data_IF_684804085422
#
_entry.id   IF_684804085422
#
_cell.length_a   1.000
_cell.length_b   1.000
_cell.length_c   1.000
_cell.angle_alpha   90.00
_cell.angle_beta   90.00
_cell.angle_gamma   90.00
#
_symmetry.space_group_name_H-M   'P 1'
#
loop_
_entity.id
_entity.type
_entity.pdbx_description
1 polymer ?
#
# COMPACT_ATOMS: atom_id res chain seq x y z
N UNK A 1 -4.60 21.08 11.97
CA UNK A 1 -4.07 20.13 10.65
C UNK A 1 -4.71 18.78 10.93
N UNK A 2 -5.10 17.91 10.01
CA UNK A 2 -5.28 16.80 10.26
C UNK A 2 -4.27 15.76 9.48
N UNK A 3 -4.06 15.05 10.93
CA UNK A 3 -2.78 13.76 10.42
C UNK A 3 -2.88 13.16 8.90
N UNK A 4 -2.02 12.87 8.40
CA UNK A 4 -2.45 12.05 7.53
C UNK A 4 -3.17 10.50 7.77
N UNK A 5 -2.74 9.95 8.93
CA UNK A 5 -3.01 8.68 9.55
C UNK A 5 -4.57 8.81 9.58
N UNK A 6 -5.13 9.59 10.33
CA UNK A 6 -6.40 10.39 10.19
C UNK A 6 -7.25 11.01 8.94
N UNK A 7 -6.77 11.11 8.02
CA UNK A 7 -7.26 11.20 7.06
C UNK A 7 -7.42 9.96 6.40
N UNK A 8 -6.31 9.05 5.99
CA UNK A 8 -6.59 7.74 5.61
C UNK A 8 -7.44 7.15 6.34
N UNK A 9 -7.77 6.84 7.93
CA UNK A 9 -8.90 6.16 8.79
C UNK A 9 -10.47 6.75 7.78
N UNK A 10 -10.48 8.10 8.23
CA UNK A 10 -11.60 8.50 8.21
C UNK A 10 -12.01 8.34 6.32
N UNK A 11 -11.36 8.01 5.68
CA UNK A 11 -11.54 7.67 4.33
C UNK A 11 -11.66 6.32 3.92
N UNK A 12 -11.51 5.85 5.17
CA UNK A 12 -11.63 4.16 4.71
C UNK A 12 -10.26 3.31 4.11
N UNK A 13 -9.63 4.00 3.99
CA UNK A 13 -8.02 3.43 3.51
C UNK A 13 -7.56 2.37 4.51
N UNK A 14 -7.81 2.51 5.32
CA UNK A 14 -7.20 1.69 6.93
C UNK A 14 -8.05 0.44 7.35
N UNK A 15 -7.75 -0.62 6.82
CA UNK A 15 -8.22 -1.81 7.26
C UNK A 15 -7.63 -2.43 8.82
N UNK A 16 -6.18 -2.39 8.64
CA UNK A 16 -5.93 -2.62 9.82
C UNK A 16 -4.11 -1.94 10.12
N UNK A 17 -3.73 -1.98 10.89
CA UNK A 17 -2.63 -1.35 11.18
C UNK A 17 -1.84 -2.44 12.33
N UNK A 18 -0.03 -2.26 12.35
CA UNK A 18 0.42 -3.19 13.58
C UNK A 18 -0.01 -2.49 15.09
N UNK A 19 0.40 -1.44 14.98
CA UNK A 19 -0.35 -0.52 16.39
C UNK A 19 -0.81 0.74 15.71
N UNK A 20 -1.76 1.49 16.14
CA UNK A 20 -2.04 2.32 15.76
C UNK A 20 -1.71 3.88 16.36
N UNK A 21 -1.27 3.35 17.27
CA UNK A 21 -0.36 4.62 18.05
C UNK A 21 1.20 4.83 17.69
N UNK A 22 1.58 3.59 17.60
CA UNK A 22 3.09 4.02 16.78
C UNK A 22 3.09 4.36 15.31
N UNK A 23 2.40 3.93 14.35
CA UNK A 23 2.33 4.15 13.24
C UNK A 23 1.81 5.93 13.23
N UNK A 24 0.86 6.13 13.81
CA UNK A 24 0.27 7.66 13.89
C UNK A 24 1.58 8.54 14.61
N UNK A 25 2.28 8.07 15.43
CA UNK A 25 3.52 8.78 15.62
C UNK A 25 4.31 8.73 14.66
N UNK A 26 4.67 7.56 13.89
CA UNK A 26 5.68 7.50 12.96
C UNK A 26 5.04 8.27 11.53
N UNK A 27 3.83 8.56 11.02
CA UNK A 27 3.52 9.31 10.41
C UNK A 27 3.79 10.82 10.34
N UNK A 28 3.92 11.22 12.26
CA UNK A 28 4.03 12.69 12.58
C UNK A 28 5.71 12.98 11.41
N UNK A 29 6.09 12.50 11.01
CA UNK A 29 7.83 12.79 10.62
C UNK A 29 8.10 12.51 9.27
N UNK A 30 8.98 12.58 8.43
CA UNK A 30 9.19 12.19 7.62
C UNK A 30 9.65 10.24 7.75
N UNK A 31 8.68 9.75 6.78
CA UNK A 31 8.62 8.23 7.18
C UNK A 31 9.39 7.17 5.40
N UNK A 32 9.67 6.78 5.18
CA UNK A 32 9.87 6.02 3.75
C UNK A 32 8.92 4.78 3.65
N UNK A 33 7.94 4.78 2.67
CA UNK A 33 7.18 3.58 2.90
C UNK A 33 7.09 2.86 1.49
N UNK A 34 6.54 1.73 1.56
CA UNK A 34 7.00 1.13 0.11
C UNK A 34 5.51 0.34 -0.01
N UNK A 35 5.28 0.00 -1.14
CA UNK A 35 4.25 -0.71 -1.52
C UNK A 35 4.56 -1.74 -2.94
N UNK A 36 4.23 -2.83 -2.61
CA UNK A 36 4.60 -4.13 -4.10
C UNK A 36 3.53 -4.30 -4.71
N UNK A 37 3.81 -4.23 -6.02
CA UNK A 37 3.21 -4.61 -6.64
C UNK A 37 4.17 -5.66 -7.72
N UNK A 38 3.28 -7.23 -8.12
CA UNK A 38 3.43 -8.15 -9.14
C UNK A 38 3.38 -7.80 -10.59
N UNK A 39 3.65 -7.82 -11.66
CA UNK A 39 3.23 -7.96 -12.56
C UNK A 39 2.72 -9.47 -13.19
N UNK A 40 1.16 -9.22 -13.09
CA UNK A 40 0.30 -10.44 -12.99
C UNK A 40 -0.76 -10.29 -14.63
N UNK A 41 -0.38 -8.92 -15.12
CA UNK A 41 -0.77 -9.15 -16.72
C UNK A 41 0.17 -7.99 -16.87
N UNK A 42 -0.53 -7.32 -18.42
CA UNK A 42 0.36 -6.57 -19.51
C UNK A 42 -0.13 -4.80 -18.75
N UNK A 43 -0.84 -4.93 -17.76
CA UNK A 43 -1.44 -3.33 -17.36
C UNK A 43 -1.79 -3.59 -15.63
N UNK A 44 -1.91 -2.24 -14.97
CA UNK A 44 -2.86 -1.98 -13.62
C UNK A 44 -4.16 -1.82 -14.58
N UNK A 45 -5.28 -2.01 -13.27
CA UNK A 45 -6.40 -1.54 -14.04
C UNK A 45 -7.04 -1.33 -12.31
N UNK A 46 -8.02 -0.62 -12.34
CA UNK A 46 -8.82 0.10 -11.28
C UNK A 46 -8.83 -0.62 -9.77
N UNK A 47 -8.45 -2.32 -9.74
CA UNK A 47 -8.36 -2.27 -8.54
C UNK A 47 -7.02 -2.56 -7.18
N UNK A 48 -5.95 -1.75 -8.31
CA UNK A 48 -5.00 -1.16 -7.99
C UNK A 48 -5.23 -0.04 -7.33
N UNK A 49 -6.14 0.94 -7.84
CA UNK A 49 -6.26 2.47 -7.48
C UNK A 49 -6.06 3.10 -6.18
N UNK A 50 -6.94 1.45 -5.14
CA UNK A 50 -7.25 1.86 -4.09
C UNK A 50 -5.83 1.76 -3.38
N UNK A 51 -4.86 0.98 -3.46
CA UNK A 51 -3.50 1.33 -2.74
C UNK A 51 -2.92 2.44 -3.51
N UNK A 52 -3.07 2.79 -4.80
CA UNK A 52 -2.05 3.68 -4.86
C UNK A 52 -2.61 5.28 -4.52
N UNK A 53 -3.93 5.55 -4.42
CA UNK A 53 -4.31 6.32 -3.94
C UNK A 53 -3.84 7.01 -2.42
N UNK A 54 -3.91 5.76 -1.63
CA UNK A 54 -3.16 5.61 -0.28
C UNK A 54 -2.34 6.34 -0.47
N UNK A 55 -1.15 5.56 -1.40
CA UNK A 55 0.04 6.07 -1.36
C UNK A 55 0.54 7.89 -1.27
N UNK A 56 -0.39 7.86 -2.99
CA UNK A 56 -0.58 9.18 -2.93
C UNK A 56 -0.47 10.15 -1.65
N UNK A 57 -1.47 9.93 -1.19
CA UNK A 57 -1.72 10.89 -0.05
C UNK A 57 -0.72 10.81 1.19
N UNK A 58 0.03 9.93 1.34
CA UNK A 58 1.17 9.70 1.89
C UNK A 58 2.24 10.42 1.41
N UNK A 59 2.13 10.44 0.09
CA UNK A 59 3.46 11.43 -0.71
C UNK A 59 3.37 12.85 -0.63
N UNK A 60 2.03 13.01 -0.33
CA UNK A 60 1.30 14.58 -0.53
C UNK A 60 2.18 15.16 1.05
N UNK A 61 1.45 14.30 2.04
CA UNK A 61 1.96 14.85 3.63
C UNK A 61 3.92 14.70 3.77
N UNK A 62 4.24 14.60 2.90
CA UNK A 62 5.66 14.62 2.84
C UNK A 62 6.73 13.40 2.61
N UNK A 63 6.14 12.43 2.76
CA UNK A 63 6.34 11.06 2.94
C UNK A 63 7.21 10.84 1.59
N UNK A 64 8.42 9.59 1.50
CA UNK A 64 9.03 9.12 0.26
C UNK A 64 8.60 7.62 0.17
N UNK A 65 7.91 7.72 -1.17
CA UNK A 65 6.82 6.21 -1.16
C UNK A 65 7.89 5.76 -2.15
N UNK A 66 7.97 3.91 -2.17
CA UNK A 66 8.83 3.60 -3.10
C UNK A 66 7.98 2.45 -3.63
N UNK A 67 7.78 2.13 -4.97
CA UNK A 67 6.66 1.16 -5.76
C UNK A 67 7.83 0.26 -6.13
N UNK A 68 7.79 -1.37 -5.61
CA UNK A 68 8.44 -2.46 -5.29
C UNK A 68 7.93 -3.24 -6.47
N UNK A 69 8.20 -3.48 -8.27
CA UNK A 69 7.76 -4.25 -8.97
C UNK A 69 9.04 -5.80 -8.29
N UNK A 70 7.89 -7.03 -8.06
CA UNK A 70 7.89 -8.07 -7.65
C UNK A 70 8.46 -8.72 -8.58
N UNK A 71 9.52 -8.67 -9.58
CA UNK A 71 9.80 -9.91 -10.53
C UNK A 71 9.67 -10.98 -10.32
N UNK A 72 10.56 -11.53 -8.65
CA UNK A 72 10.43 -12.80 -8.50
C UNK A 72 9.29 -13.11 -8.11
N UNK A 73 8.41 -12.59 -7.07
CA UNK A 73 7.18 -12.95 -6.37
C UNK A 73 5.81 -13.44 -7.75
N UNK A 74 6.16 -12.48 -8.72
CA UNK A 74 5.23 -12.69 -9.92
C UNK A 74 5.25 -14.44 -10.37
N UNK A 75 6.68 -14.79 -10.09
CA UNK A 75 7.14 -15.90 -10.51
C UNK A 75 6.48 -17.21 -10.10
N UNK A 76 6.70 -16.74 -8.43
CA UNK A 76 6.19 -18.13 -7.40
C UNK A 76 4.86 -17.61 -7.35
N UNK A 77 4.12 -16.79 -7.59
CA UNK A 77 2.56 -16.57 -7.19
C UNK A 77 2.41 -16.28 -5.88
N UNK A 78 1.84 -15.08 -5.40
CA UNK A 78 1.11 -15.63 -4.05
C UNK A 78 -0.05 -16.46 -3.60
N UNK A 79 0.12 -17.24 -2.94
CA UNK A 79 -1.09 -17.75 -2.69
C UNK A 79 -2.35 -17.70 -1.92
N UNK A 80 -1.94 -16.38 -1.51
CA UNK A 80 -3.58 -16.11 -0.68
C UNK A 80 -4.53 -15.27 -1.59
N UNK A 81 -5.38 -16.12 -1.11
CA UNK A 81 -6.72 -15.36 -1.61
C UNK A 81 -7.21 -16.64 -2.92
N UNK A 82 -6.45 -17.43 -3.40
CA UNK A 82 -6.75 -18.17 -4.33
C UNK A 82 -6.93 -19.72 -4.04
N UNK A 83 -8.01 -20.34 -4.38
CA UNK A 83 -7.99 -22.13 -4.35
C UNK A 83 -7.64 -22.88 -4.88
N UNK A 84 -7.04 -22.33 -6.32
CA UNK A 84 -6.66 -22.77 -7.63
C UNK A 84 -5.59 -22.25 -7.61
N UNK A 85 -4.40 -23.28 -8.05
CA UNK A 85 -2.86 -22.85 -8.29
C UNK A 85 -3.00 -23.05 -9.98
N UNK A 86 -2.50 -21.66 -10.32
CA UNK A 86 -3.05 -21.02 -11.50
C UNK A 86 -1.97 -22.34 -12.85
N UNK A 87 -2.90 -22.83 -13.80
CA UNK A 87 -2.67 -23.52 -15.05
C UNK A 87 -2.22 -23.05 -15.60
#
# INVERSE_FOLDING_TARGET
MSNVFQKLRERGYIAQTSDDKAVEELLSGRTTLYEGFDPTGSSLHIGHLLSLMAMHHLQQAGHRIIFLLGGFTAIVGDPIGKSETRQ
#
